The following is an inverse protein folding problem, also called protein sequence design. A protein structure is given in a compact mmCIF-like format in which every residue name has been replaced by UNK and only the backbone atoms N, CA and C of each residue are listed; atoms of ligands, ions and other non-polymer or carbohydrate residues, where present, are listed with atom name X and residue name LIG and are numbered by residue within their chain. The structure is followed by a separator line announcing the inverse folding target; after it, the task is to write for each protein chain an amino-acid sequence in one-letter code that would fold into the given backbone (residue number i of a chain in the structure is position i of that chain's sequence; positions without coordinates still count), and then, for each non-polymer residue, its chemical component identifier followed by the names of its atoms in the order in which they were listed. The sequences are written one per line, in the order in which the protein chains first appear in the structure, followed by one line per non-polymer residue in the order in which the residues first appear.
data_IF_663265763784
#
_entry.id   IF_663265763784
#
_cell.length_a   1.000
_cell.length_b   1.000
_cell.length_c   1.000
_cell.angle_alpha   90.00
_cell.angle_beta   90.00
_cell.angle_gamma   90.00
#
_symmetry.space_group_name_H-M   'P 1'
#
loop_
_entity.id
_entity.type
_entity.pdbx_description
1 polymer ?
#
# COMPACT_ATOMS: atom_id res chain seq x y z
N UNK A 1 -8.74 11.22 -11.83
CA UNK A 1 -9.42 12.65 -11.57
C UNK A 1 -10.07 12.54 -9.77
N UNK A 2 -10.99 13.63 -9.82
CA UNK A 2 -11.83 14.59 -8.90
C UNK A 2 -12.52 12.98 -8.50
N UNK A 3 -12.43 12.81 -7.19
CA UNK A 3 -13.52 11.75 -6.47
C UNK A 3 -12.61 10.33 -6.97
N UNK A 4 -11.89 10.20 -7.74
CA UNK A 4 -10.98 8.79 -8.02
C UNK A 4 -10.27 8.20 -6.45
N UNK A 5 -10.69 6.83 -6.33
CA UNK A 5 -9.85 6.02 -5.10
C UNK A 5 -8.69 5.70 -5.39
N UNK A 6 -7.64 6.05 -4.55
CA UNK A 6 -6.19 6.03 -5.03
C UNK A 6 -5.58 5.55 -3.40
N UNK A 7 -4.77 4.05 -4.07
CA UNK A 7 -4.03 3.06 -3.21
C UNK A 7 -2.77 3.43 -3.66
N UNK A 8 -1.45 3.66 -2.45
CA UNK A 8 -0.21 4.01 -2.39
C UNK A 8 0.21 3.29 -1.78
N UNK A 9 1.50 2.21 -1.86
CA UNK A 9 2.25 1.35 -1.39
C UNK A 9 3.91 2.43 -1.32
N UNK A 10 4.59 2.41 -0.01
CA UNK A 10 6.42 2.68 -0.43
C UNK A 10 6.58 2.07 1.23
N UNK A 11 7.85 2.26 1.30
CA UNK A 11 8.94 1.60 2.53
C UNK A 11 9.97 2.77 2.82
N UNK A 12 9.60 3.67 2.84
CA UNK A 12 10.46 5.02 3.34
C UNK A 12 9.38 6.33 3.39
N UNK A 13 10.66 7.20 4.26
CA UNK A 13 10.02 8.70 4.58
C UNK A 13 9.56 9.51 3.36
N UNK A 14 10.19 8.89 2.14
CA UNK A 14 9.93 9.80 1.05
C UNK A 14 8.96 9.29 0.34
N UNK A 15 8.18 8.44 0.92
CA UNK A 15 6.52 8.22 0.67
C UNK A 15 5.73 8.98 1.32
N UNK A 16 5.68 9.93 2.21
CA UNK A 16 4.95 10.03 2.88
C UNK A 16 4.17 10.77 2.74
N UNK A 17 4.44 11.96 1.50
CA UNK A 17 3.78 13.30 1.01
C UNK A 17 3.04 12.59 -0.07
N UNK A 18 2.74 11.03 -0.82
CA UNK A 18 2.26 10.05 -1.13
C UNK A 18 0.92 9.40 -0.27
N UNK A 19 1.62 9.25 0.61
CA UNK A 19 0.42 8.48 1.71
C UNK A 19 -0.56 9.11 1.96
N UNK A 20 -0.30 10.73 2.33
CA UNK A 20 -0.63 11.77 2.78
C UNK A 20 -2.19 12.26 1.62
N UNK A 21 -1.83 12.01 0.73
CA UNK A 21 -2.46 12.40 -0.54
C UNK A 21 -3.43 11.54 -1.08
N UNK A 22 -3.26 9.92 -0.51
CA UNK A 22 -3.55 8.57 -1.03
C UNK A 22 -5.14 8.33 -1.03
N UNK A 23 -6.37 8.08 -0.98
CA UNK A 23 -7.29 7.48 -0.18
C UNK A 23 -6.92 6.43 0.80
N UNK A 24 -6.14 5.54 0.42
CA UNK A 24 -5.59 4.06 0.82
C UNK A 24 -4.11 4.47 1.22
N UNK A 25 -3.56 4.21 2.29
CA UNK A 25 -1.75 4.41 1.82
C UNK A 25 -1.42 2.92 2.47
N UNK A 26 -0.77 2.23 2.35
CA UNK A 26 -0.10 0.95 3.18
C UNK A 26 1.54 1.04 3.11
N UNK A 27 2.08 0.97 4.13
CA UNK A 27 3.72 0.72 4.31
C UNK A 27 4.22 -0.89 3.84
N UNK A 28 4.77 -1.03 3.41
CA UNK A 28 5.28 -2.44 3.09
C UNK A 28 6.94 -2.22 2.99
N UNK A 29 7.07 -3.26 4.67
CA UNK A 29 8.60 -3.45 4.88
C UNK A 29 8.92 -1.71 5.61
N UNK A 30 8.29 -1.45 6.09
CA UNK A 30 8.78 0.38 5.88
C UNK A 30 8.84 0.56 7.68
N UNK A 31 10.10 1.71 7.75
CA UNK A 31 10.35 2.11 8.60
C UNK A 31 9.41 2.91 9.62
N UNK A 32 9.55 3.11 11.05
CA UNK A 32 8.41 3.38 12.02
C UNK A 32 7.99 4.93 11.61
N UNK A 33 8.71 6.13 10.71
CA UNK A 33 8.10 7.19 10.09
C UNK A 33 7.17 6.88 9.37
N UNK A 34 7.59 6.19 8.19
CA UNK A 34 6.81 5.77 7.49
C UNK A 34 5.69 4.72 7.83
N UNK A 35 5.70 3.89 8.51
CA UNK A 35 4.25 3.26 8.92
C UNK A 35 3.28 4.63 9.74
N UNK A 36 3.92 5.08 10.45
CA UNK A 36 3.17 5.84 11.34
C UNK A 36 2.36 7.05 10.38
N UNK A 37 2.65 7.15 9.11
CA UNK A 37 1.92 8.37 8.20
C UNK A 37 1.19 7.09 7.13
N UNK A 38 1.15 5.66 7.10
CA UNK A 38 0.19 5.18 6.27
C UNK A 38 -1.39 4.66 7.22
N UNK A 39 -1.87 4.50 6.43
CA UNK A 39 -3.57 3.77 7.23
C UNK A 39 -3.72 2.30 7.92
N UNK A 40 -2.11 1.81 7.14
CA UNK A 40 -1.29 -0.16 7.62
C UNK A 40 -0.40 -0.58 7.11
N UNK A 41 0.24 -1.59 7.51
CA UNK A 41 1.55 -1.85 6.78
C UNK A 41 1.18 -3.42 6.99
N UNK A 42 2.44 -3.89 6.39
CA UNK A 42 2.71 -5.61 5.74
C UNK A 42 4.48 -5.33 6.17
N UNK A 43 4.50 -6.12 7.46
CA UNK A 43 5.69 -6.56 7.66
C UNK A 43 6.29 -7.76 7.92
N UNK A 44 5.53 -8.47 6.82
CA UNK A 44 5.74 -9.77 6.57
C UNK A 44 4.95 -11.10 5.86
N UNK A 45 5.57 -11.05 4.83
CA UNK A 45 5.33 -12.04 3.25
C UNK A 45 5.50 -10.71 2.29
N UNK A 46 5.00 -11.17 0.95
CA UNK A 46 4.59 -9.51 0.12
C UNK A 46 3.66 -8.97 -0.03
N UNK A 47 3.64 -8.02 -1.50
CA UNK A 47 2.85 -7.22 -2.19
C UNK A 47 1.48 -7.72 -2.21
N UNK A 48 1.77 -9.33 -2.46
CA UNK A 48 0.43 -9.54 -2.86
C UNK A 48 -0.51 -9.97 -1.88
N UNK A 49 -0.54 -9.78 -0.21
CA UNK A 49 -0.87 -9.01 0.78
C UNK A 49 -2.25 -7.88 0.38
N UNK A 50 -1.79 -7.42 -0.46
CA UNK A 50 -2.67 -5.91 -0.99
C UNK A 50 -3.62 -6.57 -2.12
N UNK A 51 -3.15 -7.07 -2.80
CA UNK A 51 -4.28 -7.95 -3.59
C UNK A 51 -5.68 -8.76 -2.94
N UNK A 52 -4.73 -9.42 -1.72
CA UNK A 52 -5.87 -10.59 -0.93
C UNK A 52 -6.76 -9.15 0.16
N UNK A 53 -5.81 -8.41 0.25
CA UNK A 53 -6.84 -7.75 0.98
C UNK A 53 -7.86 -6.42 0.03
N UNK A 54 -7.52 -6.52 -1.02
CA UNK A 54 -8.79 -5.72 -1.65
C UNK A 54 -10.19 -7.32 -2.50
N UNK A 55 -9.39 -8.27 -2.22
CA UNK A 55 -10.51 -9.61 -2.42
C UNK A 55 -10.33 -9.92 -3.63
N UNK A 56 -9.14 -9.24 -4.28
CA UNK A 56 -8.51 -9.77 -5.58
C UNK A 56 -8.32 -11.22 -6.04
N UNK A 57 -8.84 -12.02 -6.91
CA UNK A 57 -8.85 -13.98 -6.52
C UNK A 57 -7.44 -14.27 -7.15
N UNK A 58 -6.73 -15.29 -6.98
CA UNK A 58 -5.17 -15.19 -7.11
C UNK A 58 -5.01 -15.61 -8.32
N UNK A 59 -6.36 -16.24 -9.07
CA UNK A 59 -6.33 -16.60 -10.61
C UNK A 59 -6.16 -15.43 -11.39
N UNK A 60 -6.62 -14.21 -11.00
CA UNK A 60 -7.10 -12.72 -12.27
C UNK A 60 -5.45 -12.44 -11.84
N UNK A 61 -3.91 -13.16 -11.02
CA UNK A 61 -3.23 -12.29 -10.89
C UNK A 61 -2.13 -12.41 -12.02
N UNK A 62 -1.50 -11.06 -12.88
CA UNK A 62 -0.62 -11.43 -13.70
C UNK A 62 0.73 -11.35 -13.14
N UNK A 63 1.45 -12.51 -13.89
CA UNK A 63 2.34 -12.77 -13.03
C UNK A 63 3.47 -12.84 -14.12
N UNK A 64 4.49 -11.86 -13.55
CA UNK A 64 5.71 -11.41 -14.72
C UNK A 64 6.90 -12.53 -14.89
#
# INVERSE_FOLDING_TARGET
GEGAISLATGDGANDIPMFEVATYAIAYRAKPKARAAANGWIDQGDLTSVLRLLGIDEREWVRG
#
